data_IF_101997567575
#
_entry.id   IF_101997567575
#
_cell.length_a   1.000
_cell.length_b   1.000
_cell.length_c   1.000
_cell.angle_alpha   90.00
_cell.angle_beta   90.00
_cell.angle_gamma   90.00
#
_symmetry.space_group_name_H-M   'P 1'
#
loop_
_entity.id
_entity.type
_entity.pdbx_description
1 polymer ?
#
# COMPACT_ATOMS: atom_id res chain seq x y z
N UNK A 1 -7.92 -15.79 3.22
CA UNK A 1 -7.70 -14.66 1.47
C UNK A 1 -6.05 -14.54 1.72
N UNK A 2 -5.44 -13.71 0.56
CA UNK A 2 -4.19 -13.43 0.83
C UNK A 2 -4.06 -11.93 0.36
N UNK A 3 -3.32 -11.62 1.60
CA UNK A 3 -2.72 -9.57 0.81
C UNK A 3 -1.12 -9.91 0.81
N UNK A 4 -0.92 -8.59 -0.23
CA UNK A 4 0.46 -8.70 -0.17
C UNK A 4 0.66 -7.58 -0.04
N UNK A 5 1.47 -6.91 0.60
CA UNK A 5 2.28 -5.37 0.68
C UNK A 5 3.77 -5.55 0.22
N UNK A 6 3.80 -4.87 -1.00
CA UNK A 6 5.05 -5.13 -1.70
C UNK A 6 5.45 -3.18 -1.30
N UNK A 7 6.92 -3.39 -1.11
CA UNK A 7 7.41 -1.88 -0.94
C UNK A 7 8.99 -1.69 -1.52
N UNK A 8 9.40 -0.49 -1.29
CA UNK A 8 11.11 -0.32 -1.38
C UNK A 8 10.90 0.31 -0.38
N UNK A 9 12.32 0.27 0.40
CA UNK A 9 12.48 0.85 1.87
C UNK A 9 14.64 1.09 1.87
N UNK A 10 14.81 2.34 1.70
CA UNK A 10 16.39 2.75 1.75
C UNK A 10 16.34 2.69 3.14
N UNK A 11 15.86 2.84 4.20
CA UNK A 11 16.52 3.29 5.96
C UNK A 11 15.59 2.81 6.68
N UNK A 12 14.64 2.03 6.42
CA UNK A 12 13.83 1.27 7.11
C UNK A 12 12.11 1.86 7.58
N UNK A 13 12.07 3.47 7.18
CA UNK A 13 10.56 3.91 7.32
C UNK A 13 9.63 3.57 6.93
N UNK A 14 10.02 2.62 5.39
CA UNK A 14 8.47 2.54 4.74
C UNK A 14 8.53 1.17 4.72
N UNK A 15 9.59 0.21 5.41
CA UNK A 15 9.14 -0.92 6.10
C UNK A 15 8.44 -1.10 7.18
N UNK A 16 8.53 -0.44 8.40
CA UNK A 16 7.76 -0.18 9.06
C UNK A 16 6.55 0.16 9.29
N UNK A 17 6.67 1.43 8.09
CA UNK A 17 5.12 1.46 8.18
C UNK A 17 4.11 0.28 7.37
N UNK A 18 4.65 -0.72 6.29
CA UNK A 18 4.37 -1.73 6.02
C UNK A 18 3.85 -2.42 7.20
N UNK A 19 4.73 -3.10 7.82
CA UNK A 19 4.49 -3.77 9.22
C UNK A 19 3.83 -3.39 10.17
N UNK A 20 3.19 -2.02 10.14
CA UNK A 20 2.10 -1.36 10.76
C UNK A 20 0.97 -1.71 10.16
N UNK A 21 0.74 -1.86 9.44
CA UNK A 21 -0.18 -1.91 7.79
C UNK A 21 -0.75 -3.58 7.84
N UNK A 22 0.09 -4.30 8.54
CA UNK A 22 0.25 -5.90 8.28
C UNK A 22 -0.57 -6.32 10.04
N UNK A 23 -0.05 -5.68 10.72
CA UNK A 23 -0.51 -5.44 11.97
C UNK A 23 -1.99 -5.30 12.00
N UNK A 24 -2.56 -4.18 11.25
CA UNK A 24 -4.00 -4.01 11.08
C UNK A 24 -4.97 -5.15 10.35
N UNK A 25 -4.15 -5.59 9.22
CA UNK A 25 -4.87 -6.27 8.57
C UNK A 25 -4.84 -7.73 9.37
N UNK A 26 -4.24 -8.00 10.17
CA UNK A 26 -4.43 -9.22 11.40
C UNK A 26 -5.44 -9.31 12.19
N UNK A 27 -6.09 -8.06 12.01
CA UNK A 27 -7.59 -7.77 12.85
C UNK A 27 -8.76 -8.20 12.25
N UNK A 28 -8.41 -8.59 11.10
CA UNK A 28 -9.40 -9.13 10.71
C UNK A 28 -9.46 -11.08 10.23
N UNK A 29 -10.13 -11.98 10.97
CA UNK A 29 -9.86 -12.79 10.30
C UNK A 29 -10.31 -13.75 8.87
N UNK A 30 -9.36 -14.77 8.51
CA UNK A 30 -9.02 -15.34 7.50
C UNK A 30 -8.58 -14.97 6.55
N UNK A 31 -7.30 -13.67 6.79
CA UNK A 31 -6.14 -13.12 5.72
C UNK A 31 -4.86 -13.94 6.50
N UNK A 32 -4.33 -14.06 5.18
CA UNK A 32 -2.96 -14.11 5.36
C UNK A 32 -2.51 -13.21 4.75
N UNK A 33 -1.45 -12.23 5.46
CA UNK A 33 -0.80 -11.18 4.43
C UNK A 33 0.58 -11.36 4.67
N UNK A 34 1.45 -10.90 3.86
CA UNK A 34 2.74 -11.25 3.26
C UNK A 34 3.26 -9.62 2.82
N UNK A 35 4.41 -9.36 3.95
CA UNK A 35 5.34 -8.14 3.26
C UNK A 35 6.46 -8.82 2.25
N UNK A 36 6.64 -8.28 1.47
CA UNK A 36 7.56 -8.13 -0.03
C UNK A 36 8.65 -6.59 0.00
N UNK A 37 9.81 -6.75 0.12
CA UNK A 37 10.69 -5.83 -0.55
C UNK A 37 10.79 -6.12 -2.35
N UNK A 38 11.11 -4.81 -2.85
CA UNK A 38 11.07 -5.44 -4.22
C UNK A 38 11.97 -6.18 -4.86
N UNK A 39 13.00 -6.52 -3.68
CA UNK A 39 14.30 -7.51 -4.24
C UNK A 39 13.38 -8.54 -4.42
N UNK A 40 12.80 -9.42 -3.47
CA UNK A 40 12.36 -10.14 -3.18
C UNK A 40 10.78 -10.80 -3.37
N UNK A 41 9.94 -10.19 -3.96
CA UNK A 41 9.17 -10.38 -4.72
C UNK A 41 8.23 -11.65 -5.30
N UNK A 42 7.61 -12.56 -4.40
CA UNK A 42 6.89 -13.41 -5.08
C UNK A 42 5.74 -13.31 -5.47
N UNK A 43 5.46 -13.58 -7.19
CA UNK A 43 5.03 -12.98 -7.90
C UNK A 43 4.06 -14.20 -7.83
N UNK A 44 4.15 -15.25 -7.66
CA UNK A 44 2.90 -16.34 -7.40
C UNK A 44 2.20 -15.87 -6.27
N UNK A 45 2.81 -15.62 -5.45
CA UNK A 45 1.74 -14.37 -4.27
C UNK A 45 0.97 -13.64 -4.59
N UNK A 46 1.54 -12.78 -5.62
CA UNK A 46 0.82 -11.84 -5.48
C UNK A 46 -0.21 -12.13 -6.86
N UNK A 47 -0.04 -13.26 -7.84
CA UNK A 47 -1.12 -13.71 -8.61
C UNK A 47 -2.07 -14.50 -7.73
N UNK A 48 -2.49 -14.95 -6.57
CA UNK A 48 -2.95 -15.41 -5.52
C UNK A 48 -3.75 -14.69 -4.07
N UNK A 49 -3.28 -13.47 -4.15
CA UNK A 49 -3.87 -12.18 -3.37
C UNK A 49 -4.91 -11.72 -4.45
N UNK A 50 -5.89 -11.03 -3.19
CA UNK A 50 -6.98 -10.73 -3.63
C UNK A 50 -6.81 -9.09 -3.33
N UNK A 51 -5.70 -8.27 -3.09
CA UNK A 51 -5.55 -7.37 -2.41
C UNK A 51 -3.92 -7.00 -2.86
N UNK A 52 -3.40 -5.69 -3.03
CA UNK A 52 -1.82 -5.90 -3.15
C UNK A 52 -2.13 -3.80 -2.65
N UNK A 53 -1.04 -4.12 -1.85
CA UNK A 53 -0.57 -2.56 -0.91
C UNK A 53 0.43 -1.92 -1.42
N UNK A 54 1.24 -1.45 -2.49
CA UNK A 54 2.30 -0.58 -2.78
C UNK A 54 2.87 0.63 -1.65
N UNK A 55 4.08 0.47 -1.50
CA UNK A 55 4.62 0.90 -0.37
C UNK A 55 5.68 1.94 -1.13
N UNK A 56 6.25 2.86 -0.83
CA UNK A 56 7.12 4.01 -1.65
C UNK A 56 7.34 5.41 -0.23
N UNK A 57 8.85 5.62 -0.18
CA UNK A 57 9.65 6.97 -0.02
C UNK A 57 8.97 7.95 -0.93
N UNK A 58 8.90 9.05 -0.47
CA UNK A 58 8.34 10.18 -1.60
C UNK A 58 10.17 10.20 -1.64
N UNK A 59 10.59 10.44 -2.81
CA UNK A 59 11.81 11.20 -3.42
C UNK A 59 11.49 12.04 -4.61
N UNK A 60 12.51 13.26 -4.60
CA UNK A 60 12.08 14.26 -5.15
C UNK A 60 11.03 14.65 -5.97
N UNK A 61 9.87 14.70 -4.68
CA UNK A 61 8.57 14.83 -4.99
C UNK A 61 7.58 14.07 -5.64
N UNK A 62 8.18 12.87 -5.55
CA UNK A 62 7.34 11.65 -6.52
C UNK A 62 8.08 10.60 -6.00
N UNK A 63 7.00 9.04 -6.30
CA UNK A 63 7.37 7.44 -6.07
C UNK A 63 9.24 7.29 -6.33
N UNK A 64 9.90 6.23 -5.45
CA UNK A 64 11.00 6.41 -5.82
C UNK A 64 11.15 5.71 -7.20
N UNK A 65 12.04 6.00 -7.93
CA UNK A 65 12.66 5.18 -8.83
C UNK A 65 12.29 3.84 -8.76
N UNK A 66 12.75 2.86 -8.32
CA UNK A 66 12.59 1.41 -8.16
C UNK A 66 11.70 0.85 -8.12
N UNK A 67 10.54 1.31 -7.54
CA UNK A 67 9.32 1.04 -7.74
C UNK A 67 8.61 1.45 -9.04
N UNK A 68 9.09 2.27 -9.42
CA UNK A 68 8.82 2.56 -10.62
C UNK A 68 9.20 2.03 -11.95
N UNK A 69 10.58 1.57 -11.39
CA UNK A 69 11.05 0.41 -12.16
C UNK A 69 10.24 -0.96 -12.21
N UNK A 70 10.03 -1.47 -10.93
CA UNK A 70 9.45 -2.98 -10.76
C UNK A 70 8.39 -2.70 -11.30
N UNK A 71 7.16 -2.12 -11.66
CA UNK A 71 6.41 -1.49 -12.46
C UNK A 71 6.24 -1.98 -13.82
N UNK A 72 7.50 -1.52 -14.59
CA UNK A 72 7.80 -1.26 -15.77
C UNK A 72 8.01 -2.99 -16.21
N UNK A 73 9.09 -3.51 -14.89
CA UNK A 73 9.84 -4.74 -15.34
C UNK A 73 9.04 -5.60 -15.23
N UNK A 74 7.95 -5.53 -14.57
CA UNK A 74 6.84 -6.22 -14.60
C UNK A 74 5.65 -6.39 -14.87
N UNK A 75 5.72 -5.73 -16.07
CA UNK A 75 4.42 -5.41 -16.23
C UNK A 75 2.88 -6.22 -17.23
N UNK A 76 4.19 -7.59 -17.18
CA UNK A 76 2.95 -9.09 -17.94
C UNK A 76 2.31 -9.35 -16.41
N UNK A 77 2.72 -9.14 -15.30
CA UNK A 77 2.25 -9.56 -14.31
C UNK A 77 0.59 -9.07 -14.41
N UNK A 78 -0.08 -9.65 -13.98
CA UNK A 78 -1.93 -9.56 -14.16
C UNK A 78 -2.16 -9.25 -12.64
N UNK A 79 -2.43 -8.05 -12.36
CA UNK A 79 -3.18 -7.70 -11.29
C UNK A 79 -4.62 -7.01 -11.59
N UNK A 80 -5.48 -7.75 -12.62
CA UNK A 80 -6.30 -7.17 -12.99
C UNK A 80 -7.66 -7.39 -11.84
N UNK A 81 -8.42 -6.84 -11.73
CA UNK A 81 -9.71 -7.05 -10.63
C UNK A 81 -9.33 -7.39 -9.54
N UNK A 82 -8.10 -7.49 -8.74
CA UNK A 82 -7.06 -7.10 -7.46
C UNK A 82 -7.39 -5.81 -6.63
N UNK A 83 -7.70 -5.70 -5.79
CA UNK A 83 -8.36 -4.84 -4.90
C UNK A 83 -6.97 -4.03 -5.29
N UNK A 84 -6.73 -2.61 -4.91
CA UNK A 84 -5.13 -2.02 -4.72
C UNK A 84 -5.14 -0.82 -4.03
N UNK A 85 -4.56 -0.78 -3.01
CA UNK A 85 -4.31 0.40 -2.31
C UNK A 85 -2.75 1.15 -2.12
N UNK A 86 -2.43 2.22 -1.66
CA UNK A 86 -1.11 3.04 -2.06
C UNK A 86 -0.81 3.70 -0.36
N UNK A 87 0.55 3.56 -0.01
CA UNK A 87 0.68 3.83 1.09
C UNK A 87 2.38 4.60 0.78
N UNK A 88 2.28 6.36 2.05
CA UNK A 88 3.57 6.75 1.32
C UNK A 88 4.72 7.14 2.80
N UNK A 89 5.55 7.41 2.35
CA UNK A 89 6.60 7.50 3.78
C UNK A 89 7.24 9.05 3.22
N UNK A 90 7.21 9.81 4.19
CA UNK A 90 7.93 11.31 3.21
C UNK A 90 8.61 12.19 4.26
N UNK A 91 9.58 12.78 4.24
CA UNK A 91 10.65 13.25 5.58
C UNK A 91 9.53 14.66 5.40
N UNK A 92 9.14 15.70 5.18
CA UNK A 92 8.28 17.01 5.15
C UNK A 92 7.34 17.00 4.56
N UNK A 93 6.26 17.46 5.54
CA UNK A 93 4.41 17.71 4.51
C UNK A 93 4.51 18.01 2.92
N UNK A 94 5.62 18.95 3.38
CA UNK A 94 5.32 19.28 1.70
C UNK A 94 5.86 18.77 0.79
N UNK A 95 6.42 17.76 0.96
CA UNK A 95 7.71 16.93 0.00
C UNK A 95 7.23 15.90 -1.10
N UNK A 96 6.03 15.96 -1.52
CA UNK A 96 5.32 15.59 -2.30
C UNK A 96 4.20 13.94 -2.27
N UNK A 97 4.52 13.75 -1.20
CA UNK A 97 3.18 12.33 -0.97
C UNK A 97 2.45 12.53 -1.85
N UNK A 98 1.45 13.27 -2.00
CA UNK A 98 0.34 13.42 -2.82
C UNK A 98 0.32 12.81 -4.22
N UNK A 99 1.06 13.52 -4.86
CA UNK A 99 2.21 13.31 -5.75
C UNK A 99 2.63 11.83 -6.09
N UNK A 100 3.43 11.62 -5.31
CA UNK A 100 3.53 10.33 -5.39
C UNK A 100 2.70 8.92 -5.34
N UNK A 101 1.68 9.12 -4.25
CA UNK A 101 0.71 7.89 -4.39
C UNK A 101 -0.33 7.99 -5.56
N UNK A 102 -0.81 9.47 -6.06
CA UNK A 102 -1.19 9.43 -7.16
C UNK A 102 -0.38 8.94 -8.38
N UNK A 103 0.90 9.01 -8.60
CA UNK A 103 1.74 8.37 -9.69
C UNK A 103 1.37 6.50 -9.35
N UNK A 104 1.17 6.50 -8.24
CA UNK A 104 1.39 4.85 -7.86
C UNK A 104 -0.28 4.40 -8.50
N UNK A 105 -0.98 5.44 -7.94
CA UNK A 105 -2.68 5.06 -8.50
C UNK A 105 -2.83 4.94 -9.75
N UNK A 106 -2.26 5.49 -10.48
CA UNK A 106 -1.95 4.94 -12.30
C UNK A 106 -1.72 4.07 -12.68
N UNK A 107 -0.76 3.82 -12.04
CA UNK A 107 0.16 2.24 -12.40
C UNK A 107 -1.06 1.41 -12.39
N UNK A 108 -1.63 1.44 -10.63
CA UNK A 108 -2.45 0.43 -10.61
C UNK A 108 -4.10 0.26 -11.39
N UNK A 109 -4.50 1.66 -11.71
CA UNK A 109 -5.18 1.52 -12.98
C UNK A 109 -4.92 1.62 -13.92
N UNK A 110 -4.20 1.54 -14.42
CA UNK A 110 -3.04 0.78 -16.06
C UNK A 110 -3.14 -0.68 -15.98
N UNK A 111 -2.62 -1.20 -14.84
CA UNK A 111 -3.02 -2.65 -14.53
C UNK A 111 -4.22 -3.37 -14.09
N UNK A 112 -5.62 -2.74 -14.44
CA UNK A 112 -7.00 -2.78 -14.48
C UNK A 112 -7.51 -3.19 -12.41
N UNK A 113 -6.63 -2.47 -11.81
CA UNK A 113 -6.99 -2.99 -10.22
C UNK A 113 -8.18 -2.11 -9.99
N UNK A 114 -8.75 -2.24 -8.54
CA UNK A 114 -9.80 -1.83 -7.85
C UNK A 114 -9.37 -1.00 -6.88
N UNK A 115 -9.06 0.42 -7.52
CA UNK A 115 -7.95 1.30 -6.41
C UNK A 115 -9.01 1.80 -5.08
N UNK A 116 -8.75 1.63 -4.18
CA UNK A 116 -9.43 1.82 -2.79
C UNK A 116 -8.25 1.91 -1.48
N UNK A 117 -8.64 3.44 -0.80
CA UNK A 117 -7.69 4.21 -0.12
C UNK A 117 -8.78 3.88 1.29
N UNK A 118 -9.44 3.16 1.62
CA UNK A 118 -10.05 3.80 2.31
C UNK A 118 -11.15 5.10 2.52
N UNK A 119 -10.66 6.30 2.07
CA UNK A 119 -11.52 7.16 1.77
C UNK A 119 -12.26 7.70 3.37
N UNK A 120 -12.54 9.23 3.32
CA UNK A 120 -13.32 9.79 4.35
C UNK A 120 -14.70 9.45 4.24
N UNK A 121 -15.23 8.53 4.16
CA UNK A 121 -16.38 8.04 4.40
C UNK A 121 -16.82 7.67 5.72
N UNK A 122 -16.03 6.57 6.10
CA UNK A 122 -15.67 5.73 7.46
C UNK A 122 -15.29 6.53 8.67
N UNK A 123 -14.96 7.74 8.55
CA UNK A 123 -14.61 8.51 9.69
C UNK A 123 -13.14 8.86 10.61
N UNK A 124 -12.95 9.22 11.14
CA UNK A 124 -11.64 9.41 12.10
C UNK A 124 -10.65 7.66 11.75
N UNK A 125 -9.62 8.04 11.46
CA UNK A 125 -8.93 8.69 11.10
C UNK A 125 -8.93 9.35 9.61
N UNK A 126 -8.75 9.91 9.21
CA UNK A 126 -9.67 10.44 7.97
C UNK A 126 -8.63 9.78 6.82
N UNK A 127 -8.41 9.32 5.97
CA UNK A 127 -7.82 8.82 4.91
C UNK A 127 -7.90 9.14 3.52
N UNK A 128 -7.49 9.63 2.59
CA UNK A 128 -8.33 10.29 1.50
C UNK A 128 -7.99 8.94 0.18
N UNK A 129 -6.63 10.04 -0.50
CA UNK A 129 -6.37 8.69 -1.34
C UNK A 129 -5.23 7.83 -1.23
N UNK A 130 -4.83 7.74 0.09
CA UNK A 130 -3.38 6.95 0.52
C UNK A 130 -3.38 7.15 1.90
N UNK A 131 -2.55 6.29 2.91
CA UNK A 131 -1.68 6.68 3.90
C UNK A 131 -0.72 7.09 3.57
N UNK A 132 -0.36 8.09 4.50
CA UNK A 132 1.01 9.15 4.51
C UNK A 132 1.39 9.14 6.17
N UNK A 133 3.08 9.24 5.91
CA UNK A 133 3.97 8.73 7.08
C UNK A 133 4.92 9.90 7.26
N UNK A 134 4.95 10.85 8.22
CA UNK A 134 6.14 11.97 8.33
C UNK A 134 7.11 10.68 9.36
N UNK A 135 8.33 11.17 8.56
CA UNK A 135 9.71 10.68 9.15
C UNK A 135 9.84 10.74 10.73
N UNK A 136 9.47 12.33 11.14
CA UNK A 136 9.87 13.07 12.00
C UNK A 136 8.39 12.36 13.45
N UNK A 137 7.53 12.41 12.65
CA UNK A 137 6.24 11.51 13.35
C UNK A 137 5.42 10.19 13.31
N UNK A 138 6.19 9.74 12.98
CA UNK A 138 6.15 8.17 12.63
C UNK A 138 4.99 7.61 14.35
N UNK A 139 4.83 7.90 15.14
CA UNK A 139 4.69 7.10 16.14
C UNK A 139 3.08 7.60 16.48
N UNK A 140 2.95 8.76 15.49
CA UNK A 140 1.31 9.66 15.52
C UNK A 140 1.05 9.26 14.53
N UNK A 141 1.54 8.63 13.52
CA UNK A 141 1.09 7.90 11.94
C UNK A 141 0.37 6.53 12.17
N UNK A 142 1.28 5.83 13.11
CA UNK A 142 0.86 3.99 13.32
C UNK A 142 -0.42 3.84 13.69
N UNK A 143 -1.29 4.56 14.59
CA UNK A 143 -2.92 4.48 14.13
C UNK A 143 -3.75 4.52 13.07
N UNK A 144 -3.21 5.74 12.21
CA UNK A 144 -3.58 5.83 11.01
C UNK A 144 -3.85 4.46 9.90
N UNK A 145 -2.44 4.20 9.82
CA UNK A 145 -1.82 3.30 9.14
C UNK A 145 -1.96 1.17 9.60
N UNK A 146 -2.48 1.28 10.62
CA UNK A 146 -3.14 0.41 11.41
C UNK A 146 -4.69 0.21 10.82
N UNK A 147 -5.28 1.49 11.27
CA UNK A 147 -6.99 1.11 10.48
C UNK A 147 -7.07 0.97 9.15
N UNK A 148 -5.82 1.78 8.55
CA UNK A 148 -5.64 1.67 6.77
C UNK A 148 -5.40 0.16 6.72
N UNK A 149 -4.76 -0.28 7.02
CA UNK A 149 -4.77 -2.12 6.89
C UNK A 149 -5.96 -2.78 7.48
N UNK A 150 -6.44 -2.67 8.52
CA UNK A 150 -7.95 -3.32 8.62
C UNK A 150 -8.50 -2.80 7.74
N UNK A 151 -9.12 -1.60 7.29
CA UNK A 151 -9.72 -1.28 6.32
C UNK A 151 -10.02 -1.61 4.80
N UNK A 152 -8.75 -2.08 4.64
CA UNK A 152 -7.93 -2.76 3.36
C UNK A 152 -8.54 -4.23 3.86
N UNK A 153 -8.22 -4.83 4.35
CA UNK A 153 -8.95 -5.86 4.59
C UNK A 153 -10.03 -6.65 5.18
N UNK A 154 -10.74 -5.55 5.44
CA UNK A 154 -12.56 -5.85 5.61
C UNK A 154 -13.05 -5.20 4.15
N UNK A 155 -12.60 -4.16 3.18
CA UNK A 155 -13.61 -4.49 2.22
C UNK A 155 -12.60 -5.25 0.55
N UNK A 156 -11.03 -6.18 1.61
CA UNK A 156 -10.84 -7.57 0.67
C UNK A 156 -12.01 -8.86 0.86
N UNK A 157 -12.46 -8.62 2.04
CA UNK A 157 -13.39 -10.03 2.69
C UNK A 157 -14.59 -9.50 2.34
N UNK A 158 -14.89 -8.75 1.91
CA UNK A 158 -16.63 -7.65 1.47
C UNK A 158 -16.71 -7.71 -0.14
N UNK A 159 -15.39 -7.68 -1.29
CA UNK A 159 -15.89 -7.73 -2.28
C UNK A 159 -15.64 -8.93 -2.97
N UNK A 160 -14.27 -10.32 -2.02
CA UNK A 160 -14.34 -11.58 -2.47
C UNK A 160 -14.59 -12.66 -1.52
N UNK A 161 -15.24 -12.26 -0.85
CA UNK A 161 -15.90 -13.44 0.21
C UNK A 161 -17.09 -14.27 -1.11
N UNK A 162 -16.82 -15.20 -0.85
CA UNK A 162 -17.92 -16.64 -1.36
C UNK A 162 -19.25 -16.74 -0.68
#
# INVERSE_FOLDING_TARGET
>A
MKIAIVYFSKTGTTKDMAEVIAEGIGFVEGIEVKLFDLENVDVEYLKESKAVIFGTPTYMANSCFQLEKWFYDNSKVNLGGKLGAVFVTANYPQGGADTAISGIINHLLVKGMLVYSSGGALGQPFIHIGAVALRDRLEEGKNLFRVFGKRIAEKTVELFKE
#
